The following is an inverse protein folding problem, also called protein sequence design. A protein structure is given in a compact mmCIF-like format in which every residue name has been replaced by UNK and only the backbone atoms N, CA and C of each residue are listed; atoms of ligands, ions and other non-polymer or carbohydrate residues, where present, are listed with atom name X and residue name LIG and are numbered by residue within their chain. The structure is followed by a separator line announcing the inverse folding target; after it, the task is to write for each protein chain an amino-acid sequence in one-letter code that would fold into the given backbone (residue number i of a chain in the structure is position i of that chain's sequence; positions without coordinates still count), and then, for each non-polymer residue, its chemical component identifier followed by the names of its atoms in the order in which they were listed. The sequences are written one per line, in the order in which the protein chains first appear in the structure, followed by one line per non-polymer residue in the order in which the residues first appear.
data_IF_819726472811
#
_entry.id   IF_819726472811
#
_cell.length_a   1.000
_cell.length_b   1.000
_cell.length_c   1.000
_cell.angle_alpha   90.00
_cell.angle_beta   90.00
_cell.angle_gamma   90.00
#
_symmetry.space_group_name_H-M   'P 1'
#
loop_
_entity.id
_entity.type
_entity.pdbx_description
1 polymer ?
#
# COMPACT_ATOMS: atom_id res chain seq x y z
N UNK A 1 -7.20 -9.84 12.69
CA UNK A 1 -6.99 -8.87 12.01
C UNK A 1 -6.36 -9.38 10.78
N UNK A 2 -6.48 -9.65 9.42
CA UNK A 2 -5.96 -10.05 8.46
C UNK A 2 -4.51 -8.80 8.18
N UNK A 3 -3.76 -9.14 7.95
CA UNK A 3 -2.64 -7.71 7.79
C UNK A 3 -1.72 -8.89 6.01
N UNK A 4 -1.82 -9.43 5.65
CA UNK A 4 -1.36 -9.85 4.64
C UNK A 4 -1.90 -8.79 3.25
N UNK A 5 -0.70 -7.36 2.71
CA UNK A 5 -1.29 -6.18 1.89
C UNK A 5 -1.09 -7.62 0.64
N UNK A 6 -2.22 -6.20 -0.06
CA UNK A 6 -1.99 -6.77 -1.88
C UNK A 6 -2.08 -5.18 -2.08
N UNK A 7 -2.18 -4.77 -3.51
CA UNK A 7 -2.00 -4.17 -4.56
C UNK A 7 -3.11 -3.50 -4.89
N UNK A 8 -4.52 -3.18 -4.55
CA UNK A 8 -5.71 -2.74 -5.06
C UNK A 8 -5.63 -1.67 -6.35
N UNK A 9 -6.31 -2.22 -7.11
CA UNK A 9 -6.12 -0.82 -8.64
C UNK A 9 -7.52 -0.77 -9.05
N UNK A 10 -7.25 0.56 -9.43
CA UNK A 10 -9.11 1.18 -10.54
C UNK A 10 -8.95 0.45 -11.59
N UNK A 11 -10.38 -0.46 -11.28
CA UNK A 11 -10.81 -1.41 -13.05
C UNK A 11 -11.00 -0.76 -13.56
N UNK A 12 -11.64 0.74 -13.81
CA UNK A 12 -11.40 1.64 -15.31
C UNK A 12 -10.54 2.20 -15.74
N UNK A 13 -9.48 2.59 -14.54
CA UNK A 13 -7.90 3.20 -14.95
C UNK A 13 -7.06 1.65 -16.03
N UNK A 14 -7.47 0.43 -15.57
CA UNK A 14 -6.72 -0.78 -16.04
C UNK A 14 -7.11 -0.75 -17.30
N UNK A 15 -8.35 -0.53 -17.81
CA UNK A 15 -9.14 -1.11 -19.00
C UNK A 15 -8.64 -0.07 -19.91
N UNK A 16 -8.64 1.13 -19.06
CA UNK A 16 -8.30 2.27 -19.64
C UNK A 16 -6.75 2.85 -20.57
N UNK A 17 -6.02 1.96 -19.90
CA UNK A 17 -4.14 2.48 -20.03
C UNK A 17 -3.87 1.11 -20.41
N UNK A 18 -4.03 -0.27 -20.14
CA UNK A 18 -3.90 -1.54 -19.86
C UNK A 18 -4.68 -2.46 -20.95
N UNK A 19 -6.11 -2.26 -21.06
CA UNK A 19 -7.03 -2.47 -22.27
C UNK A 19 -7.65 -4.23 -21.41
N UNK A 20 -7.00 -4.15 -19.92
CA UNK A 20 -7.95 -5.34 -19.00
C UNK A 20 -8.03 -4.96 -17.54
N UNK A 21 -8.74 -5.51 -16.81
CA UNK A 21 -8.65 -5.24 -15.39
C UNK A 21 -9.09 -6.64 -14.89
N UNK A 22 -8.57 -8.11 -15.45
CA UNK A 22 -8.43 -9.00 -14.87
C UNK A 22 -7.47 -8.79 -13.88
N UNK A 23 -7.16 -9.94 -13.10
CA UNK A 23 -6.61 -9.49 -11.71
C UNK A 23 -5.36 -10.39 -11.96
N UNK A 24 -5.52 -11.31 -13.22
CA UNK A 24 -4.21 -12.24 -13.58
C UNK A 24 -3.40 -11.11 -14.34
N UNK A 25 -4.10 -10.82 -15.38
CA UNK A 25 -3.11 -10.22 -16.40
C UNK A 25 -3.20 -8.59 -15.71
N UNK A 26 -3.55 -7.63 -15.32
CA UNK A 26 -2.77 -6.89 -14.09
C UNK A 26 -1.88 -6.98 -13.83
N UNK A 27 -1.61 -8.21 -12.75
CA UNK A 27 -0.40 -8.58 -12.10
C UNK A 27 0.75 -8.70 -12.90
N UNK A 28 0.74 -8.71 -14.23
CA UNK A 28 2.17 -9.44 -15.42
C UNK A 28 2.56 -7.44 -15.26
N UNK A 29 1.88 -6.22 -15.29
CA UNK A 29 2.24 -4.84 -15.54
C UNK A 29 2.74 -4.44 -13.91
N UNK A 30 2.44 -5.07 -12.82
CA UNK A 30 3.09 -4.61 -11.67
C UNK A 30 4.00 -5.52 -10.65
N UNK A 31 4.16 -6.69 -11.45
CA UNK A 31 4.82 -8.11 -10.89
C UNK A 31 6.12 -7.60 -10.23
N UNK A 32 7.11 -6.78 -10.46
CA UNK A 32 8.08 -6.32 -9.90
C UNK A 32 8.37 -4.50 -9.95
N UNK A 33 9.07 -4.25 -9.49
CA UNK A 33 9.47 -2.66 -9.16
C UNK A 33 9.37 -1.90 -10.71
N UNK A 34 10.00 -2.68 -11.58
CA UNK A 34 10.59 -2.28 -13.26
C UNK A 34 9.39 -2.11 -13.99
N UNK A 35 8.62 -3.42 -13.77
CA UNK A 35 7.55 -3.07 -14.25
C UNK A 35 6.16 -2.51 -14.02
N UNK A 36 6.38 -2.26 -12.30
CA UNK A 36 5.26 -1.10 -11.75
C UNK A 36 5.90 0.38 -12.28
N UNK A 37 7.22 0.51 -12.17
CA UNK A 37 7.76 1.74 -12.87
C UNK A 37 7.30 2.35 -13.98
N UNK A 38 7.34 1.25 -14.88
CA UNK A 38 6.96 1.41 -16.74
C UNK A 38 5.50 1.50 -16.50
N UNK A 39 4.43 0.88 -15.86
CA UNK A 39 3.09 0.94 -15.67
C UNK A 39 2.83 2.22 -15.10
N UNK A 40 3.57 3.27 -14.47
CA UNK A 40 3.62 4.21 -13.59
C UNK A 40 3.38 5.44 -14.92
N UNK A 41 4.33 5.67 -15.77
CA UNK A 41 4.99 6.02 -17.03
C UNK A 41 3.52 6.08 -18.27
N UNK A 42 2.73 4.75 -17.85
CA UNK A 42 1.75 4.77 -19.06
C UNK A 42 0.37 5.14 -18.14
N UNK A 43 0.55 5.09 -16.90
CA UNK A 43 -0.91 5.95 -16.28
C UNK A 43 -1.15 7.18 -16.23
N UNK A 44 0.55 8.02 -15.83
CA UNK A 44 0.86 8.90 -16.24
C UNK A 44 0.25 10.76 -17.55
N UNK A 45 1.10 9.28 -18.57
CA UNK A 45 0.29 9.40 -20.17
C UNK A 45 -1.05 9.59 -20.20
N UNK A 46 -1.89 9.19 -19.31
CA UNK A 46 -3.08 9.54 -20.00
C UNK A 46 -3.84 10.29 -18.55
N UNK A 47 -3.06 10.77 -17.89
CA UNK A 47 -3.74 11.64 -16.59
C UNK A 47 -3.66 10.84 -15.43
N UNK A 48 -3.58 9.49 -15.45
CA UNK A 48 -3.84 9.17 -13.74
C UNK A 48 -1.86 9.32 -13.04
N UNK A 49 -2.06 9.05 -11.33
CA UNK A 49 -1.28 8.75 -11.09
C UNK A 49 -1.22 6.95 -10.44
N UNK A 50 -0.10 6.78 -10.36
CA UNK A 50 0.62 5.63 -10.05
C UNK A 50 0.01 5.43 -9.00
N UNK A 51 0.24 5.84 -7.96
CA UNK A 51 -0.35 6.03 -6.50
C UNK A 51 -0.42 7.57 -5.96
N UNK A 52 -1.11 7.64 -5.20
CA UNK A 52 -1.76 8.91 -4.09
C UNK A 52 -0.54 9.56 -3.28
N UNK A 53 0.15 8.18 -2.97
CA UNK A 53 1.37 9.12 -1.76
C UNK A 53 2.46 8.02 -2.18
N UNK A 54 3.56 8.67 -1.91
CA UNK A 54 4.67 7.78 -1.89
C UNK A 54 5.47 6.61 -0.77
N UNK A 55 4.22 6.76 0.54
CA UNK A 55 4.16 6.07 1.24
C UNK A 55 3.30 5.10 1.70
N UNK A 56 2.64 5.02 0.50
CA UNK A 56 1.91 3.88 0.10
C UNK A 56 2.75 2.67 -0.47
N UNK A 57 3.72 2.76 -0.88
CA UNK A 57 4.61 1.45 -1.40
C UNK A 57 5.55 1.15 0.14
N UNK A 58 5.78 2.21 1.15
CA UNK A 58 6.92 2.19 1.77
C UNK A 58 6.89 0.81 2.88
N UNK A 59 5.64 0.58 3.22
CA UNK A 59 5.24 -1.08 3.88
C UNK A 59 5.82 -2.23 3.03
N UNK A 60 5.90 -2.07 1.69
CA UNK A 60 6.31 -2.94 0.80
C UNK A 60 7.69 -3.74 0.80
N UNK A 61 8.29 -1.99 1.02
CA UNK A 61 10.17 -2.31 1.12
C UNK A 61 10.77 -1.86 2.01
N UNK A 62 9.63 -1.78 3.29
CA UNK A 62 10.27 -1.99 5.03
C UNK A 62 9.96 -2.92 5.23
N UNK A 63 9.01 -4.21 4.69
CA UNK A 63 8.85 -5.65 5.33
C UNK A 63 9.62 -6.07 4.59
N UNK A 64 10.74 -5.68 3.56
CA UNK A 64 11.38 -6.77 2.86
C UNK A 64 13.39 -6.19 3.45
N UNK A 65 12.97 -5.76 4.38
CA UNK A 65 14.75 -5.00 4.61
C UNK A 65 15.66 -6.30 5.06
N UNK A 66 16.69 -6.65 5.12
CA UNK A 66 17.84 -7.69 5.93
C UNK A 66 18.68 -6.97 7.11
N UNK A 67 18.45 -5.50 7.58
CA UNK A 67 19.44 -5.29 8.54
C UNK A 67 18.11 -4.57 9.22
N UNK A 68 18.97 -4.42 10.73
CA UNK A 68 18.38 -3.56 11.74
C UNK A 68 18.31 -2.46 11.74
N UNK A 69 17.52 -1.39 12.04
CA UNK A 69 17.86 0.10 12.29
C UNK A 69 18.96 0.62 13.29
N UNK A 70 19.42 -0.19 13.98
CA UNK A 70 20.93 -0.47 14.97
C UNK A 70 21.39 -1.07 15.48
N UNK A 71 22.49 -0.81 14.86
CA UNK A 71 23.79 -2.26 15.30
C UNK A 71 24.58 -1.65 15.82
N UNK A 72 25.22 -2.85 16.74
CA UNK A 72 26.37 -1.55 17.34
C UNK A 72 26.01 -0.10 18.17
N UNK A 73 24.81 0.38 18.35
CA UNK A 73 24.75 1.62 18.70
C UNK A 73 25.11 2.77 17.51
N UNK A 74 25.15 2.19 16.15
CA UNK A 74 24.84 2.78 14.90
C UNK A 74 23.97 2.67 14.16
N UNK A 75 23.23 4.04 13.62
CA UNK A 75 22.47 3.99 13.00
C UNK A 75 22.36 3.37 11.49
N UNK A 76 21.54 1.92 10.90
CA UNK A 76 21.79 1.64 9.59
C UNK A 76 20.42 1.58 8.56
N UNK A 77 21.03 2.17 7.88
CA UNK A 77 19.80 2.24 6.66
C UNK A 77 20.19 0.91 5.37
N UNK A 78 18.64 0.79 5.91
CA UNK A 78 19.07 -0.97 4.49
C UNK A 78 19.18 -0.57 3.45
N UNK A 79 19.76 -0.82 2.27
CA UNK A 79 19.36 -0.59 1.33
C UNK A 79 18.29 -0.27 0.52
N UNK A 80 17.24 -1.44 0.65
CA UNK A 80 15.85 -0.94 0.18
C UNK A 80 15.29 -0.40 0.62
N UNK A 81 15.28 0.29 1.68
CA UNK A 81 15.14 1.73 2.21
C UNK A 81 15.85 2.73 1.24
N UNK A 82 16.94 2.84 1.64
CA UNK A 82 17.04 3.36 0.18
C UNK A 82 16.58 3.36 -1.05
N UNK A 83 16.74 2.52 -1.54
CA UNK A 83 15.95 2.01 -3.02
C UNK A 83 14.02 2.79 -2.91
N UNK A 84 13.71 2.43 -1.81
CA UNK A 84 12.09 3.17 -1.75
C UNK A 84 12.53 4.65 -1.94
N UNK A 85 13.87 5.56 -1.14
CA UNK A 85 13.40 6.75 -1.15
C UNK A 85 14.01 7.15 -3.02
N UNK A 86 15.10 6.35 -3.54
CA UNK A 86 15.18 6.90 -5.38
C UNK A 86 13.86 6.60 -5.96
N UNK A 87 13.54 5.34 -5.76
CA UNK A 87 11.91 5.30 -6.67
C UNK A 87 11.08 6.36 -6.03
N UNK A 88 10.92 6.63 -5.28
CA UNK A 88 9.67 7.96 -4.85
C UNK A 88 10.33 8.33 -5.40
N UNK A 89 11.13 9.40 -5.13
CA UNK A 89 12.13 10.55 -5.71
C UNK A 89 12.06 10.46 -7.48
N UNK A 90 12.15 9.38 -7.74
CA UNK A 90 11.73 9.16 -9.71
C UNK A 90 10.22 9.26 -9.71
N UNK A 91 9.65 8.78 -9.34
CA UNK A 91 7.72 8.96 -9.23
C UNK A 91 7.39 10.36 -9.11
N UNK A 92 7.70 10.98 -7.85
CA UNK A 92 7.74 12.15 -8.22
C UNK A 92 8.19 13.30 -9.05
N UNK A 93 9.23 13.31 -9.50
CA UNK A 93 10.34 14.03 -10.64
C UNK A 93 9.27 13.44 -11.68
N UNK A 94 8.76 12.53 -12.35
CA UNK A 94 7.94 12.28 -12.94
C UNK A 94 6.35 12.60 -13.20
N UNK A 95 5.91 13.10 -11.67
CA UNK A 95 4.45 13.26 -11.83
C UNK A 95 3.89 12.05 -11.61
N UNK A 96 4.14 10.63 -11.67
CA UNK A 96 3.38 9.54 -11.64
C UNK A 96 2.79 9.36 -10.37
N UNK A 97 3.07 9.67 -8.97
CA UNK A 97 3.05 9.54 -7.42
C UNK A 97 2.70 11.29 -7.42
N UNK A 98 1.85 11.01 -6.55
CA UNK A 98 1.02 12.08 -5.53
C UNK A 98 2.21 12.12 -4.23
N UNK A 99 2.38 13.19 -3.11
CA UNK A 99 3.00 13.51 -2.33
C UNK A 99 2.23 14.15 -0.82
N UNK A 100 0.60 13.38 -1.34
CA UNK A 100 -0.50 13.50 -0.05
C UNK A 100 0.48 12.78 1.22
N UNK A 101 -0.13 13.47 2.46
CA UNK A 101 0.09 12.67 3.32
C UNK A 101 -0.94 11.64 3.46
N UNK A 102 -0.66 10.09 4.04
CA UNK A 102 -1.19 8.91 4.49
C UNK A 102 -2.61 9.45 5.05
N UNK A 103 -3.70 8.84 4.69
CA UNK A 103 -4.97 9.32 5.62
C UNK A 103 -5.12 10.89 5.48
N UNK A 104 -5.01 11.54 4.64
CA UNK A 104 -5.25 13.05 4.39
C UNK A 104 -6.54 13.15 3.69
N UNK A 105 -7.44 14.42 3.91
CA UNK A 105 -8.44 14.09 2.57
C UNK A 105 -7.87 14.25 1.31
N UNK A 106 -6.66 14.91 0.48
CA UNK A 106 -6.30 14.79 -0.40
C UNK A 106 -6.32 13.43 -0.86
N UNK A 107 -4.75 12.93 0.01
CA UNK A 107 -5.23 11.33 -0.33
C UNK A 107 -6.17 10.56 -0.56
N UNK A 108 -7.20 10.67 -0.14
CA UNK A 108 -8.47 9.83 0.24
C UNK A 108 -9.69 10.73 -1.34
N UNK A 109 -9.15 11.88 -1.74
CA UNK A 109 -9.29 11.54 -3.19
C UNK A 109 -9.55 10.61 -4.14
N UNK A 110 -8.36 10.27 -3.80
CA UNK A 110 -7.77 9.16 -4.99
C UNK A 110 -8.75 7.81 -5.02
N UNK A 111 -9.84 7.73 -3.98
CA UNK A 111 -11.06 6.83 -3.97
C UNK A 111 -12.37 7.56 -4.79
N UNK A 112 -12.02 8.47 -5.15
CA UNK A 112 -13.38 9.01 -6.19
C UNK A 112 -12.61 8.76 -7.80
N UNK A 113 -13.54 8.85 -9.03
CA UNK A 113 -13.01 8.88 -10.10
C UNK A 113 -12.50 10.05 -10.23
N UNK A 114 -12.70 10.98 -10.25
CA UNK A 114 -11.93 12.76 -9.83
C UNK A 114 -10.50 12.42 -9.61
N UNK A 115 -10.36 12.23 -8.83
CA UNK A 115 -9.04 11.32 -8.44
C UNK A 115 -7.76 10.99 -8.91
N UNK A 116 -8.41 10.62 -10.10
CA UNK A 116 -7.62 9.67 -11.01
C UNK A 116 -6.61 8.63 -10.27
N UNK A 117 -6.09 8.15 -9.56
CA UNK A 117 -5.41 7.09 -8.97
C UNK A 117 -5.62 5.91 -9.33
N UNK A 118 -4.37 4.81 -10.06
CA UNK A 118 -4.59 3.77 -10.17
C UNK A 118 -4.70 2.76 -8.85
N UNK A 119 -3.69 3.25 -8.33
CA UNK A 119 -3.12 2.01 -7.22
C UNK A 119 -3.45 2.41 -5.70
N UNK A 120 -3.53 1.56 -4.69
CA UNK A 120 -2.64 1.48 -3.13
C UNK A 120 -2.79 0.36 -3.06
N UNK A 121 -1.90 0.70 -1.42
CA UNK A 121 -0.84 -0.76 -1.29
C UNK A 121 -1.65 -0.82 0.33
N UNK A 122 -2.11 -2.24 0.41
CA UNK A 122 -2.39 -2.37 2.12
C UNK A 122 -3.20 -3.36 1.78
N UNK A 123 -3.79 -4.03 3.14
CA UNK A 123 -4.86 -5.25 3.50
C UNK A 123 -6.25 -5.25 3.31
N UNK A 124 -6.73 -6.58 3.35
CA UNK A 124 -8.45 -6.13 2.87
C UNK A 124 -8.81 -5.55 4.22
N UNK A 125 -8.37 -5.02 4.88
CA UNK A 125 -9.10 -4.19 6.02
C UNK A 125 -9.28 -2.50 4.96
N UNK A 126 -8.57 -2.39 4.33
CA UNK A 126 -8.11 -1.02 3.89
C UNK A 126 -9.51 -0.53 3.02
N UNK A 127 -10.08 -1.85 2.22
CA UNK A 127 -11.01 -1.44 1.49
C UNK A 127 -12.22 -0.78 2.47
N UNK A 128 -12.68 -1.72 3.61
CA UNK A 128 -13.98 -1.57 3.92
C UNK A 128 -13.66 -0.20 5.09
N UNK A 129 -12.75 -0.03 5.24
CA UNK A 129 -12.32 0.61 6.50
C UNK A 129 -11.52 2.37 5.86
N UNK A 130 -11.44 2.38 5.02
CA UNK A 130 -10.43 3.75 4.28
C UNK A 130 -11.25 4.12 2.60
N UNK A 131 -10.99 3.07 2.18
CA UNK A 131 -11.81 3.65 0.79
C UNK A 131 -13.19 3.79 0.57
N UNK A 132 -13.89 3.84 1.05
CA UNK A 132 -14.69 4.33 1.06
C UNK A 132 -16.21 3.39 0.11
N UNK A 133 -15.54 1.76 0.28
CA UNK A 133 -16.45 1.06 -0.72
C UNK A 133 -18.18 1.06 -0.31
N UNK A 134 -18.65 1.49 0.91
CA UNK A 134 -19.92 1.78 0.88
C UNK A 134 -20.42 3.42 0.72
N UNK A 135 -19.56 3.93 0.19
CA UNK A 135 -20.16 5.49 0.25
C UNK A 135 -20.23 5.70 -1.54
N UNK A 136 -21.65 5.92 -1.68
CA UNK A 136 -21.98 5.86 -3.34
C UNK A 136 -21.46 7.07 -3.57
N UNK A 137 -20.93 6.70 -5.23
CA UNK A 137 -20.26 7.43 -5.87
C UNK A 137 -18.16 7.43 -5.56
N UNK A 138 -18.29 6.62 -4.73
CA UNK A 138 -16.98 6.08 -5.32
C UNK A 138 -16.50 4.95 -6.03
N UNK A 139 -15.44 4.75 -6.19
CA UNK A 139 -15.00 3.67 -7.18
C UNK A 139 -14.85 2.59 -6.58
N UNK A 140 -15.08 2.55 -5.12
CA UNK A 140 -15.41 1.06 -4.57
C UNK A 140 -16.66 0.47 -4.51
N UNK A 141 -17.86 1.80 -4.55
CA UNK A 141 -19.30 1.26 -4.00
C UNK A 141 -19.90 0.12 -4.98
N UNK A 142 -19.32 0.01 -6.31
CA UNK A 142 -19.88 -0.79 -7.22
C UNK A 142 -19.11 -1.99 -7.59
N UNK A 143 -17.87 -2.25 -6.77
CA UNK A 143 -16.66 -2.92 -7.07
C UNK A 143 -15.93 -2.54 -7.75
N UNK A 144 -15.45 -1.44 -8.13
CA UNK A 144 -13.96 -0.80 -9.19
C UNK A 144 -12.93 -1.28 -8.40
N UNK A 145 -12.30 -1.39 -7.34
CA UNK A 145 -11.07 -2.11 -7.40
C UNK A 145 -11.20 -3.22 -7.59
N UNK A 146 -10.00 -4.09 -8.11
CA UNK A 146 -9.47 -4.97 -7.86
C UNK A 146 -8.30 -5.20 -7.06
N UNK A 147 -7.63 -7.07 -7.05
CA UNK A 147 -6.41 -6.86 -6.43
C UNK A 147 -5.77 -7.29 -7.15
N UNK A 148 -4.16 -7.21 -7.07
CA UNK A 148 -3.05 -7.86 -7.46
C UNK A 148 -2.59 -8.42 -6.45
N UNK A 149 -1.40 -9.07 -6.44
CA UNK A 149 -0.52 -9.97 -5.94
C UNK A 149 1.24 -8.07 -5.80
N UNK A 150 0.87 -7.44 -6.56
CA UNK A 150 1.52 -6.32 -6.49
C UNK A 150 3.23 -7.20 -6.56
N UNK A 151 4.23 -5.62 -6.54
CA UNK A 151 6.17 -6.31 -7.20
C UNK A 151 6.38 -6.80 -5.70
N UNK A 152 5.88 -7.05 -4.43
CA UNK A 152 6.71 -8.00 -3.24
C UNK A 152 5.24 -8.28 -2.48
N UNK A 153 5.62 -9.31 -1.86
CA UNK A 153 4.93 -9.66 -0.57
C UNK A 153 4.72 -8.56 0.31
N UNK A 154 4.29 -8.23 1.83
CA UNK A 154 4.18 -7.43 2.41
C UNK A 154 3.30 -7.70 3.75
N UNK A 155 2.97 -7.63 4.63
CA UNK A 155 2.79 -7.12 5.95
C UNK A 155 2.03 -5.75 6.14
N UNK A 156 1.20 -5.40 6.36
CA UNK A 156 0.62 -3.69 6.94
C UNK A 156 -0.39 -3.94 8.34
N UNK A 157 -0.07 -3.21 9.10
CA UNK A 157 -1.16 -3.34 10.69
C UNK A 157 -0.57 -4.53 10.76
N UNK A 158 -1.42 -5.24 11.94
CA UNK A 158 -1.29 -6.11 12.95
C UNK A 158 -1.76 -5.54 14.17
N UNK A 159 -1.62 -6.75 15.71
CA UNK A 159 -2.57 -6.24 16.45
C UNK A 159 -1.17 -6.94 17.98
N UNK A 160 -0.38 -6.22 18.38
CA UNK A 160 0.31 -6.67 19.58
C UNK A 160 -0.77 -6.20 21.14
N UNK A 161 -0.17 -7.85 21.48
CA UNK A 161 -1.01 -7.36 22.39
C UNK A 161 0.02 -8.00 23.54
N UNK A 162 0.47 -7.33 24.56
CA UNK A 162 1.74 -7.08 25.61
C UNK A 162 0.85 -6.59 27.12
N UNK A 163 1.61 -7.54 28.17
CA UNK A 163 1.24 -7.07 29.76
C UNK A 163 1.96 -5.94 29.72
N UNK A 164 1.75 -5.31 30.55
CA UNK A 164 1.89 -3.79 31.28
C UNK A 164 3.59 -4.09 32.04
N UNK A 165 4.33 -3.67 32.01
CA UNK A 165 5.20 -3.79 33.12
C UNK A 165 4.60 -3.49 34.42
N UNK A 166 5.65 -4.25 34.90
CA UNK A 166 5.18 -4.66 36.97
C UNK A 166 3.31 -4.52 36.76
N UNK A 167 2.37 -5.21 36.13
CA UNK A 167 1.01 -5.47 36.29
C UNK A 167 0.60 -6.43 37.24
N UNK A 168 0.28 -6.05 38.33
CA UNK A 168 -0.59 -7.27 39.35
C UNK A 168 -1.13 -8.78 38.65
N UNK A 169 -1.57 -8.43 37.12
CA UNK A 169 -2.17 -9.39 36.49
C UNK A 169 -1.57 -9.81 35.64
N UNK A 170 -0.52 -10.49 35.89
CA UNK A 170 0.63 -11.19 34.50
C UNK A 170 0.05 -12.45 34.41
N UNK A 171 -0.71 -13.13 35.75
CA UNK A 171 -1.01 -14.79 35.18
C UNK A 171 -2.39 -14.73 34.35
N UNK A 172 -3.22 -13.33 35.03
CA UNK A 172 -4.42 -13.54 34.28
C UNK A 172 -4.12 -12.75 32.65
N UNK A 173 -3.40 -12.15 32.23
CA UNK A 173 -2.78 -11.25 31.05
C UNK A 173 -2.36 -12.57 30.16
N UNK A 174 -2.01 -13.44 30.44
CA UNK A 174 -0.96 -14.87 30.08
C UNK A 174 -2.17 -15.52 29.38
N UNK A 175 -3.38 -16.12 31.01
CA UNK A 175 -4.05 -16.95 30.11
C UNK A 175 -4.92 -16.01 29.39
N UNK A 176 -5.36 -14.89 29.24
CA UNK A 176 -6.14 -14.31 28.11
C UNK A 176 -5.43 -14.23 26.97
N UNK A 177 -4.23 -14.19 26.91
CA UNK A 177 -3.08 -13.98 25.59
C UNK A 177 -2.66 -15.87 24.48
N UNK A 178 -3.01 -16.73 25.89
CA UNK A 178 -3.55 -17.91 25.34
C UNK A 178 -4.57 -18.73 24.80
N UNK A 179 -5.96 -17.70 25.10
CA UNK A 179 -6.93 -17.98 24.45
C UNK A 179 -7.27 -17.06 23.25
N UNK A 180 -6.62 -16.57 22.43
CA UNK A 180 -6.51 -15.30 21.71
C UNK A 180 -6.22 -16.35 20.65
#
# INVERSE_FOLDING_TARGET
QGCPGVLFYNREAAKDVLGTDDPDEVQNYVCDWDTFNDTAAKMQAKGYKMISSVNDTYRVYSNNVSSKWVEDGKVQVDDNIMKWVDDSKKLVDAKEAGTFDMWSDDWSKGFYPDGKVFCYFGPAWLVNFSMAADTEGSIGYNGGWGAAQGPQGFFWGGTWICAAQDTDNASLVKDIMLKM
#
